data_IF_057925595450
#
_entry.id   IF_057925595450
#
_cell.length_a   1.000
_cell.length_b   1.000
_cell.length_c   1.000
_cell.angle_alpha   90.00
_cell.angle_beta   90.00
_cell.angle_gamma   90.00
#
_symmetry.space_group_name_H-M   'P 1'
#
loop_
_entity.id
_entity.type
_entity.pdbx_description
1 polymer ?
#
# COMPACT_ATOMS: atom_id res chain seq x y z
N UNK A 1 -4.86 0.33 8.48
CA UNK A 1 -4.28 -0.28 9.36
C UNK A 1 -3.26 -0.57 10.26
N UNK A 2 -3.06 -0.67 11.50
CA UNK A 2 -1.46 -0.91 12.06
C UNK A 2 -0.62 -1.50 10.77
N UNK A 3 0.87 -1.03 11.34
CA UNK A 3 1.92 -1.37 10.52
C UNK A 3 2.73 -2.30 11.43
N UNK A 4 2.19 -3.64 12.10
CA UNK A 4 2.67 -4.45 12.33
C UNK A 4 2.60 -5.59 11.56
N UNK A 5 3.26 -7.04 12.23
CA UNK A 5 3.96 -8.29 11.64
C UNK A 5 2.41 -8.81 11.25
N UNK A 6 1.28 -8.80 12.75
CA UNK A 6 0.01 -9.39 12.44
C UNK A 6 -1.03 -8.69 11.67
N UNK A 7 -0.56 -7.10 11.28
CA UNK A 7 -2.01 -6.99 10.42
C UNK A 7 -1.54 -7.49 8.67
N UNK A 8 -0.50 -7.30 8.43
CA UNK A 8 0.35 -8.06 7.19
C UNK A 8 0.56 -9.22 7.17
N UNK A 9 0.32 -9.95 7.91
CA UNK A 9 0.12 -11.78 7.28
C UNK A 9 -1.03 -12.03 6.48
N UNK A 10 -2.21 -11.30 6.74
CA UNK A 10 -3.33 -11.85 5.85
C UNK A 10 -2.74 -11.41 4.00
N UNK A 11 -2.03 -10.79 3.67
CA UNK A 11 -1.84 -10.98 2.44
C UNK A 11 -1.11 -11.98 2.05
N UNK A 12 -0.24 -12.68 3.16
CA UNK A 12 0.51 -13.96 2.59
C UNK A 12 -0.41 -15.19 1.75
N UNK A 13 -1.66 -14.52 2.25
CA UNK A 13 -2.65 -15.77 2.22
C UNK A 13 -3.01 -15.85 0.16
N UNK A 14 -2.62 -14.78 0.08
CA UNK A 14 -2.94 -13.88 -1.42
C UNK A 14 -1.70 -14.39 -2.32
N UNK A 15 -0.30 -14.61 -1.66
CA UNK A 15 1.00 -14.34 -2.08
C UNK A 15 1.36 -15.85 -2.22
N UNK A 16 1.30 -16.78 -2.65
CA UNK A 16 2.30 -17.83 -1.95
C UNK A 16 3.72 -17.43 -2.80
N UNK A 17 4.48 -17.47 -1.94
CA UNK A 17 6.07 -16.94 -2.27
C UNK A 17 5.97 -15.79 -3.66
N UNK A 18 4.86 -15.26 -4.03
CA UNK A 18 5.07 -14.34 -4.90
C UNK A 18 4.87 -12.88 -4.69
N UNK A 19 5.69 -11.74 -4.63
CA UNK A 19 5.68 -10.35 -4.15
C UNK A 19 5.19 -9.56 -4.78
N UNK A 20 5.07 -9.89 -6.37
CA UNK A 20 4.22 -9.20 -7.00
C UNK A 20 2.74 -9.75 -6.95
N UNK A 21 2.31 -10.50 -6.52
CA UNK A 21 0.88 -10.71 -5.84
C UNK A 21 0.72 -9.96 -4.47
N UNK A 22 1.89 -10.19 -3.69
CA UNK A 22 1.51 -9.71 -2.59
C UNK A 22 1.33 -8.06 -2.42
N UNK A 23 2.28 -7.33 -3.04
CA UNK A 23 1.84 -5.87 -3.37
C UNK A 23 0.65 -5.69 -4.18
N UNK A 24 0.26 -6.39 -5.01
CA UNK A 24 -1.28 -6.00 -5.41
C UNK A 24 -2.14 -6.31 -4.48
N UNK A 25 -1.78 -7.31 -3.72
CA UNK A 25 -3.48 -7.47 -2.41
C UNK A 25 -3.16 -6.60 -1.49
N UNK A 26 -1.94 -5.77 -0.81
CA UNK A 26 -1.71 -4.33 -0.44
C UNK A 26 -2.24 -3.34 -0.96
N UNK A 27 -2.45 -3.16 -2.43
CA UNK A 27 -2.94 -1.97 -3.04
C UNK A 27 -4.48 -2.32 -2.95
N UNK A 28 -4.37 -3.64 -3.63
CA UNK A 28 -6.54 -3.44 -3.58
C UNK A 28 -7.06 -2.73 -2.32
N UNK A 29 -6.23 -3.67 -1.03
CA UNK A 29 -6.74 -3.38 0.22
C UNK A 29 -6.57 -2.06 0.60
N UNK A 30 -5.77 -1.55 0.13
CA UNK A 30 -5.81 0.22 0.83
C UNK A 30 -6.56 0.72 -0.26
N UNK A 31 -7.44 1.11 -1.78
CA UNK A 31 -7.87 1.19 -2.42
C UNK A 31 -9.63 1.30 -1.59
N UNK A 32 -9.72 -0.59 -1.08
CA UNK A 32 -11.28 -0.91 -0.78
C UNK A 32 -10.94 -0.06 0.77
N UNK A 33 -10.05 0.32 1.58
CA UNK A 33 -10.31 0.82 2.88
C UNK A 33 -10.53 2.60 2.74
N UNK A 34 -9.59 2.55 1.32
CA UNK A 34 -9.42 4.58 1.19
C UNK A 34 -10.27 5.27 -0.11
N UNK A 35 -11.25 4.12 -0.77
CA UNK A 35 -11.60 4.69 -1.62
C UNK A 35 -11.39 5.22 -3.17
N UNK A 36 -9.78 5.01 -3.35
CA UNK A 36 -8.59 5.34 -4.37
C UNK A 36 -7.32 4.76 -4.17
N UNK A 37 -6.25 4.85 -5.07
CA UNK A 37 -5.12 5.01 -5.06
C UNK A 37 -4.34 5.66 -3.89
N UNK A 38 -2.90 5.33 -3.25
CA UNK A 38 -2.50 6.09 -2.50
C UNK A 38 -1.91 7.60 -2.81
N UNK A 39 -1.63 7.58 -4.57
CA UNK A 39 -2.16 8.79 -5.31
C UNK A 39 -2.82 9.98 -5.20
N UNK A 40 -3.77 9.34 -5.26
CA UNK A 40 -5.24 10.30 -5.66
C UNK A 40 -5.90 10.64 -4.26
N UNK A 41 -5.74 10.06 -3.21
CA UNK A 41 -7.19 9.79 -2.10
C UNK A 41 -5.26 9.94 -0.93
N UNK A 42 -4.60 9.90 -1.42
CA UNK A 42 -3.50 9.46 0.33
C UNK A 42 -2.49 10.23 -0.08
N UNK A 43 -1.61 9.97 1.00
CA UNK A 43 0.16 10.40 1.26
C UNK A 43 1.17 10.79 -0.29
N UNK A 44 0.27 9.97 -1.07
CA UNK A 44 1.42 10.25 -2.28
C UNK A 44 0.38 10.97 -3.42
N UNK A 45 -0.96 11.95 -2.67
CA UNK A 45 -1.58 12.72 -3.42
C UNK A 45 -0.68 13.92 -3.79
N UNK A 46 0.18 14.66 -2.73
CA UNK A 46 0.54 16.08 -2.55
C UNK A 46 2.46 15.77 -2.88
N UNK A 47 2.85 15.92 -3.52
CA UNK A 47 4.12 15.77 -3.78
C UNK A 47 5.06 16.61 -4.00
N UNK A 48 5.93 17.29 -3.47
CA UNK A 48 6.59 18.83 -3.39
C UNK A 48 8.44 18.22 -3.99
N UNK A 49 8.78 18.56 -4.73
CA UNK A 49 10.36 18.64 -4.87
C UNK A 49 11.19 19.00 -4.32
N UNK A 50 11.81 18.87 -3.53
CA UNK A 50 13.23 19.81 -2.36
C UNK A 50 14.17 20.02 -2.99
N UNK A 51 14.77 21.17 -3.16
CA UNK A 51 16.19 21.10 -3.85
C UNK A 51 16.78 21.99 -2.50
N UNK A 52 17.84 21.45 -2.30
CA UNK A 52 18.76 22.10 -0.83
C UNK A 52 19.82 22.64 -2.04
N UNK A 53 20.49 23.82 -2.06
CA UNK A 53 22.00 24.16 -2.34
C UNK A 53 22.55 23.52 -2.24
#
# INVERSE_FOLDING_TARGET
>A
MPADNDSIYKFNKEAHHNSHKWYRAVIIYYCEEHGGFPSEVGPGKDVKFVIED
#
